data_IF_074545539637
#
_entry.id   IF_074545539637
#
_cell.length_a   1.000
_cell.length_b   1.000
_cell.length_c   1.000
_cell.angle_alpha   90.00
_cell.angle_beta   90.00
_cell.angle_gamma   90.00
#
_symmetry.space_group_name_H-M   'P 1'
#
loop_
_entity.id
_entity.type
_entity.pdbx_description
1 polymer ?
#
# COMPACT_ATOMS: atom_id res chain seq x y z
N UNK A 1 3.04 0.08 -6.80
CA UNK A 1 2.25 -0.48 -6.48
C UNK A 1 3.13 -1.52 -6.02
N UNK A 2 3.06 -2.06 -4.97
CA UNK A 2 4.28 -3.25 -4.60
C UNK A 2 3.75 -4.10 -4.85
N UNK A 3 5.25 -5.07 -5.98
CA UNK A 3 4.49 -6.50 -6.37
C UNK A 3 4.76 -7.58 -5.16
N UNK A 4 5.74 -6.86 -3.67
CA UNK A 4 5.79 -7.71 -2.44
C UNK A 4 3.91 -8.07 -2.08
N UNK A 5 2.86 -6.76 -2.33
CA UNK A 5 1.87 -7.33 -1.89
C UNK A 5 0.78 -8.53 -2.87
N UNK A 6 1.31 -8.64 -4.03
CA UNK A 6 1.17 -9.47 -4.79
C UNK A 6 1.62 -11.21 -4.43
N UNK A 7 3.09 -10.99 -4.24
CA UNK A 7 3.71 -11.97 -3.72
C UNK A 7 3.33 -12.76 -2.73
N UNK A 8 2.50 -11.84 -1.48
CA UNK A 8 2.02 -12.23 -0.34
C UNK A 8 0.90 -13.45 -0.25
N UNK A 9 0.28 -12.77 -1.67
CA UNK A 9 -1.22 -13.30 -1.99
C UNK A 9 -0.83 -14.38 -2.77
N UNK A 10 0.31 -14.18 -3.38
CA UNK A 10 0.64 -15.53 -4.44
C UNK A 10 1.01 -16.26 -3.46
N UNK A 11 1.64 -16.37 -2.35
CA UNK A 11 2.54 -17.26 -1.55
C UNK A 11 0.77 -17.89 -0.63
N UNK A 12 0.19 -17.34 -0.66
CA UNK A 12 -1.07 -17.67 -0.01
C UNK A 12 -1.98 -18.75 -1.01
N UNK A 13 -1.84 -18.29 -2.27
CA UNK A 13 -2.96 -19.16 -2.91
C UNK A 13 -1.81 -20.18 -3.39
N UNK A 14 -0.37 -19.89 -3.72
CA UNK A 14 -0.02 -21.29 -4.13
C UNK A 14 0.22 -22.62 -2.76
N UNK A 15 -0.24 -22.09 -1.53
CA UNK A 15 -0.31 -23.35 -0.86
C UNK A 15 -1.26 -24.37 -0.71
N UNK A 16 -2.45 -23.82 -2.17
CA UNK A 16 -3.45 -24.34 -2.28
C UNK A 16 -3.47 -25.25 -3.25
N UNK A 17 -2.29 -24.93 -4.06
CA UNK A 17 -2.39 -25.76 -5.70
C UNK A 17 -1.20 -26.76 -5.87
N UNK A 18 -0.61 -27.43 -5.08
CA UNK A 18 0.37 -27.96 -5.10
C UNK A 18 0.31 -29.46 -5.02
N UNK A 19 0.21 -30.17 -6.74
CA UNK A 19 0.40 -31.39 -6.62
C UNK A 19 1.85 -31.86 -7.49
N UNK A 20 2.95 -32.93 -7.12
CA UNK A 20 4.04 -33.14 -7.98
C UNK A 20 4.05 -33.61 -8.98
N UNK A 21 5.23 -33.76 -9.59
CA UNK A 21 6.55 -34.06 -9.24
C UNK A 21 7.73 -33.48 -9.68
N UNK A 22 9.00 -33.79 -9.40
CA UNK A 22 10.35 -33.36 -9.10
C UNK A 22 11.13 -34.08 -10.57
N UNK A 23 11.46 -33.33 -11.48
CA UNK A 23 12.83 -32.77 -11.89
C UNK A 23 13.00 -31.75 -12.65
N UNK A 24 15.05 -31.35 -12.81
CA UNK A 24 15.27 -30.31 -13.46
C UNK A 24 14.73 -28.98 -13.81
N UNK A 25 15.96 -28.27 -12.86
CA UNK A 25 16.12 -26.53 -11.80
C UNK A 25 15.79 -25.21 -12.63
N UNK A 26 16.32 -25.06 -13.39
CA UNK A 26 16.06 -23.49 -14.28
C UNK A 26 15.11 -23.82 -14.92
N UNK A 27 15.00 -24.38 -16.16
CA UNK A 27 13.54 -24.33 -17.20
C UNK A 27 12.45 -24.35 -16.11
N UNK A 28 12.83 -25.56 -15.36
CA UNK A 28 11.32 -25.42 -14.18
C UNK A 28 10.60 -24.21 -13.52
N UNK A 29 11.77 -23.64 -12.84
CA UNK A 29 11.53 -22.13 -11.83
C UNK A 29 10.82 -21.03 -12.99
N UNK A 30 11.00 -21.01 -13.96
CA UNK A 30 10.37 -20.13 -15.35
C UNK A 30 8.57 -20.88 -15.21
N UNK A 31 8.71 -21.92 -15.38
CA UNK A 31 7.83 -22.35 -15.98
C UNK A 31 6.68 -22.28 -14.89
N UNK A 32 6.94 -23.01 -13.42
CA UNK A 32 6.42 -23.21 -12.41
C UNK A 32 6.15 -21.83 -12.11
N UNK A 33 6.67 -20.84 -12.15
CA UNK A 33 6.53 -19.55 -11.98
C UNK A 33 5.15 -18.32 -12.97
N UNK A 34 5.73 -19.01 -14.42
CA UNK A 34 4.72 -19.06 -15.06
C UNK A 34 2.85 -19.78 -15.06
N UNK A 35 2.96 -20.76 -14.26
CA UNK A 35 1.77 -21.63 -13.98
C UNK A 35 1.41 -21.00 -12.17
N UNK A 36 2.18 -20.49 -11.60
CA UNK A 36 1.76 -19.70 -10.44
C UNK A 36 0.81 -18.52 -10.93
N UNK A 37 1.49 -17.43 -11.91
CA UNK A 37 1.13 -16.41 -12.73
C UNK A 37 -0.48 -16.84 -13.23
N UNK A 38 -0.34 -17.65 -14.08
CA UNK A 38 -1.77 -18.04 -14.77
C UNK A 38 -2.59 -18.69 -13.59
N UNK A 39 -2.21 -19.40 -12.57
CA UNK A 39 -3.24 -19.85 -11.37
C UNK A 39 -3.80 -18.96 -10.55
N UNK A 40 -3.19 -17.49 -10.52
CA UNK A 40 -2.85 -16.12 -9.79
C UNK A 40 -4.45 -15.81 -10.95
N UNK A 41 -3.87 -15.48 -12.06
CA UNK A 41 -5.57 -14.84 -12.92
C UNK A 41 -6.48 -15.68 -12.76
N UNK A 42 -6.28 -16.97 -12.83
CA UNK A 42 -7.67 -17.58 -12.69
C UNK A 42 -8.28 -17.28 -11.51
N UNK A 43 -7.81 -16.99 -10.59
CA UNK A 43 -8.48 -17.38 -9.15
C UNK A 43 -8.65 -15.96 -8.70
N UNK A 44 -8.36 -14.85 -9.24
CA UNK A 44 -8.76 -13.72 -9.91
C UNK A 44 -9.86 -13.26 -10.38
N UNK A 45 -9.63 -13.81 -11.32
CA UNK A 45 -10.96 -13.94 -12.33
C UNK A 45 -12.32 -14.20 -11.97
N UNK A 46 -12.21 -15.64 -11.20
CA UNK A 46 -13.17 -16.75 -10.57
C UNK A 46 -13.43 -15.75 -9.49
N UNK A 47 -12.94 -15.16 -8.76
CA UNK A 47 -13.22 -14.48 -7.48
C UNK A 47 -13.90 -12.78 -8.05
N UNK A 48 -13.58 -12.54 -8.69
CA UNK A 48 -14.06 -10.84 -9.52
C UNK A 48 -15.56 -11.60 -9.90
N UNK A 49 -15.75 -12.83 -10.54
CA UNK A 49 -17.46 -13.35 -11.33
C UNK A 49 -18.48 -13.45 -9.86
N UNK A 50 -17.41 -14.22 -9.25
CA UNK A 50 -18.07 -15.28 -8.11
C UNK A 50 -18.93 -13.65 -7.05
N UNK A 51 -18.68 -12.54 -6.80
CA UNK A 51 -17.96 -11.51 -5.61
C UNK A 51 -18.86 -10.54 -6.41
N UNK A 52 -18.76 -10.52 -7.66
CA UNK A 52 -19.83 -9.39 -8.67
C UNK A 52 -20.43 -9.98 -9.00
N UNK A 53 -21.23 -11.04 -9.49
CA UNK A 53 -21.69 -11.71 -10.18
C UNK A 53 -22.11 -11.21 -11.47
N UNK A 54 -20.65 -10.87 -12.48
CA UNK A 54 -20.43 -10.40 -13.74
C UNK A 54 -18.74 -11.45 -14.01
N UNK A 55 -18.75 -11.81 -15.26
CA UNK A 55 -17.31 -11.92 -15.74
C UNK A 55 -17.00 -11.29 -16.34
N UNK A 56 -17.27 -9.99 -16.41
CA UNK A 56 -16.45 -8.64 -17.02
C UNK A 56 -15.78 -7.63 -15.75
N UNK A 57 -15.96 -8.40 -14.44
CA UNK A 57 -15.41 -7.41 -13.56
C UNK A 57 -13.97 -7.11 -13.72
N UNK A 58 -13.39 -8.73 -14.13
CA UNK A 58 -11.99 -8.54 -13.94
C UNK A 58 -11.36 -7.76 -15.23
N UNK A 59 -12.14 -7.80 -16.29
CA UNK A 59 -11.61 -6.88 -17.40
C UNK A 59 -11.67 -5.89 -17.13
N UNK A 60 -12.46 -5.09 -16.67
CA UNK A 60 -13.06 -3.88 -16.23
C UNK A 60 -11.85 -3.16 -15.25
N UNK A 61 -11.52 -4.00 -14.04
CA UNK A 61 -10.39 -3.76 -13.04
C UNK A 61 -8.75 -3.87 -13.93
N UNK A 62 -8.77 -4.70 -14.95
CA UNK A 62 -7.45 -4.63 -15.75
C UNK A 62 -7.36 -3.55 -16.19
N UNK A 63 -8.45 -2.83 -17.54
CA UNK A 63 -8.43 -2.05 -17.87
C UNK A 63 -8.47 -0.48 -16.87
N UNK A 64 -8.73 -0.48 -15.72
CA UNK A 64 -8.80 0.46 -15.24
C UNK A 64 -7.24 0.90 -14.75
N UNK A 65 -6.91 -0.62 -14.44
CA UNK A 65 -5.42 -0.44 -13.53
C UNK A 65 -3.87 -0.17 -14.99
N UNK A 66 -4.52 -0.39 -16.28
CA UNK A 66 -4.02 0.07 -17.43
C UNK A 66 -4.04 1.53 -17.72
N UNK A 67 -5.28 2.17 -17.30
CA UNK A 67 -5.66 3.23 -17.64
C UNK A 67 -4.73 4.68 -16.47
N UNK A 68 -4.40 4.19 -15.58
CA UNK A 68 -3.84 4.69 -14.42
C UNK A 68 -2.75 6.43 -14.96
N UNK A 69 -1.83 5.58 -15.80
CA UNK A 69 -0.95 6.80 -16.09
C UNK A 69 -1.33 7.60 -17.19
N UNK A 70 -2.47 7.50 -17.95
CA UNK A 70 -3.08 8.12 -19.11
C UNK A 70 -4.02 8.83 -18.43
N UNK A 71 -4.44 8.87 -16.97
CA UNK A 71 -5.35 9.63 -16.57
C UNK A 71 -4.74 10.26 -15.47
N UNK A 72 -3.50 10.12 -14.32
CA UNK A 72 -2.68 10.98 -13.77
C UNK A 72 -1.89 11.87 -14.81
N UNK A 73 -0.95 11.39 -16.21
CA UNK A 73 -0.84 12.17 -16.99
C UNK A 73 -1.47 13.33 -17.47
N UNK A 74 -2.99 13.03 -17.88
CA UNK A 74 -3.85 14.23 -17.68
C UNK A 74 -4.07 15.28 -16.85
N UNK A 75 -3.20 15.25 -15.65
CA UNK A 75 -3.70 15.95 -14.76
C UNK A 75 -2.63 16.87 -14.21
N UNK A 76 -1.77 16.82 -15.08
CA UNK A 76 -0.42 17.42 -14.08
C UNK A 76 0.87 16.49 -14.77
N UNK A 77 1.55 17.37 -14.97
CA UNK A 77 3.57 17.20 -15.45
C UNK A 77 4.15 16.37 -14.54
N UNK A 78 4.04 15.35 -14.35
CA UNK A 78 4.63 14.19 -13.63
C UNK A 78 6.43 14.71 -13.28
N UNK A 79 6.73 15.00 -14.79
CA UNK A 79 8.05 15.20 -14.69
C UNK A 79 8.65 16.93 -13.73
N UNK A 80 7.66 17.80 -14.28
CA UNK A 80 7.73 18.91 -13.34
C UNK A 80 7.26 18.87 -11.53
N UNK A 81 6.33 18.41 -11.26
CA UNK A 81 6.50 17.41 -9.90
C UNK A 81 7.53 16.95 -9.38
N UNK A 82 8.08 15.61 -9.97
CA UNK A 82 9.04 15.22 -9.49
C UNK A 82 10.25 16.42 -8.74
N UNK A 83 10.54 17.24 -10.04
CA UNK A 83 11.95 18.01 -10.04
C UNK A 83 11.75 18.88 -9.25
N UNK A 84 10.01 19.64 -8.65
CA UNK A 84 9.75 20.40 -8.05
C UNK A 84 9.94 19.82 -6.67
N UNK A 85 9.46 18.26 -6.64
CA UNK A 85 10.32 18.32 -5.28
C UNK A 85 11.08 17.84 -4.66
N UNK A 86 12.32 17.52 -5.33
CA UNK A 86 13.62 17.43 -5.29
C UNK A 86 14.19 18.65 -5.14
N UNK A 87 13.63 19.72 -5.29
CA UNK A 87 14.34 21.50 -4.88
C UNK A 87 13.55 21.78 -3.71
N UNK A 88 12.40 21.54 -3.40
CA UNK A 88 11.83 21.60 -2.08
C UNK A 88 12.82 22.49 -0.91
N UNK A 89 12.38 23.26 -0.24
CA UNK A 89 13.16 24.18 0.41
C UNK A 89 12.31 25.39 1.46
N UNK A 90 12.49 25.99 2.26
CA UNK A 90 11.94 26.87 3.05
C UNK A 90 11.36 28.27 2.16
N UNK A 91 12.15 27.69 1.19
CA UNK A 91 11.55 29.46 0.43
C UNK A 91 10.60 28.86 -0.63
N UNK A 92 10.69 27.57 -1.42
CA UNK A 92 10.03 27.08 -2.10
C UNK A 92 8.73 26.62 -1.62
N UNK A 93 8.78 25.71 -0.54
CA UNK A 93 7.65 25.04 -0.33
C UNK A 93 6.20 25.57 -0.84
N UNK A 94 6.12 26.80 -0.22
CA UNK A 94 4.56 27.54 0.11
C UNK A 94 3.98 27.44 -1.69
N UNK A 95 4.72 28.02 -2.55
CA UNK A 95 4.24 27.96 -3.89
C UNK A 95 4.16 26.06 -4.62
N UNK A 96 4.86 25.66 -3.97
CA UNK A 96 4.81 24.09 -4.53
C UNK A 96 4.04 23.22 -3.91
N UNK A 97 3.65 23.29 -2.85
CA UNK A 97 2.42 22.23 -1.85
C UNK A 97 1.10 23.32 -2.78
N UNK A 98 0.87 24.52 -2.16
CA UNK A 98 -0.13 25.46 -3.22
C UNK A 98 -0.68 25.21 -4.57
N UNK A 99 0.36 24.57 -5.23
CA UNK A 99 0.33 24.42 -7.21
C UNK A 99 0.03 23.08 -7.00
N UNK A 100 0.48 21.91 -6.01
CA UNK A 100 0.38 20.62 -6.47
C UNK A 100 -0.39 20.17 -5.79
N UNK A 101 -0.94 20.18 -4.32
CA UNK A 101 -1.63 19.83 -3.52
C UNK A 101 -3.18 19.49 -4.20
N UNK A 102 -3.61 20.72 -4.34
CA UNK A 102 -5.25 20.59 -5.47
C UNK A 102 -5.04 19.49 -6.61
N UNK A 103 -4.24 19.43 -7.51
CA UNK A 103 -4.08 18.84 -8.70
C UNK A 103 -4.03 17.07 -8.09
N UNK A 104 -2.88 16.75 -7.18
CA UNK A 104 -2.70 15.90 -6.61
C UNK A 104 -3.69 15.25 -5.93
N UNK A 105 -4.49 15.51 -5.25
CA UNK A 105 -5.54 15.08 -4.45
C UNK A 105 -6.77 15.30 -5.54
N UNK A 106 -7.16 16.07 -6.51
CA UNK A 106 -7.84 15.33 -7.68
C UNK A 106 -7.82 14.06 -8.18
N UNK A 107 -6.19 14.03 -8.64
CA UNK A 107 -5.83 13.02 -9.56
C UNK A 107 -6.00 11.76 -8.37
N UNK A 108 -5.75 11.64 -7.56
CA UNK A 108 -5.79 10.47 -6.88
C UNK A 108 -7.56 10.41 -6.22
N UNK A 109 -8.15 10.92 -6.46
CA UNK A 109 -10.01 11.26 -6.60
C UNK A 109 -10.24 10.70 -7.25
N UNK A 110 -9.63 10.73 -8.79
CA UNK A 110 -10.15 10.93 -10.32
C UNK A 110 -9.72 9.33 -11.04
N UNK A 111 -8.58 9.25 -10.43
CA UNK A 111 -7.47 8.00 -11.21
C UNK A 111 -7.42 7.13 -10.23
N UNK A 112 -7.60 6.85 -9.14
CA UNK A 112 -7.23 5.65 -8.23
C UNK A 112 -8.55 5.52 -7.26
N UNK A 113 -9.31 6.21 -6.70
CA UNK A 113 -10.60 5.77 -6.56
C UNK A 113 -11.34 5.03 -7.23
N UNK A 114 -11.73 5.04 -8.23
CA UNK A 114 -12.53 3.98 -9.26
C UNK A 114 -11.92 3.27 -9.21
N UNK A 115 -10.65 2.73 -9.76
CA UNK A 115 -9.70 1.36 -9.39
C UNK A 115 -9.88 0.53 -8.30
N UNK A 116 -10.27 1.31 -7.36
CA UNK A 116 -10.21 0.53 -5.65
C UNK A 116 -11.74 -0.02 -6.06
N UNK A 117 -12.93 1.22 -6.33
CA UNK A 117 -14.04 0.33 -6.21
C UNK A 117 -14.41 -0.25 -6.97
N UNK A 118 -13.65 -0.64 -8.21
CA UNK A 118 -13.79 -2.11 -9.34
C UNK A 118 -13.13 -3.16 -8.80
N UNK A 119 -12.04 -2.77 -8.10
CA UNK A 119 -10.90 -3.82 -7.32
C UNK A 119 -11.76 -4.54 -6.61
N UNK A 120 -12.40 -3.91 -5.29
CA UNK A 120 -13.59 -4.20 -4.15
C UNK A 120 -14.46 -5.41 -5.05
N UNK A 121 -15.09 -5.05 -5.62
CA UNK A 121 -16.16 -6.36 -6.25
C UNK A 121 -15.62 -7.74 -6.45
N UNK A 122 -14.11 -7.29 -6.11
CA UNK A 122 -13.40 -9.27 -6.74
C UNK A 122 -13.09 -9.35 -5.31
N UNK A 123 -13.61 -8.57 -4.48
CA UNK A 123 -13.62 -9.84 -2.99
C UNK A 123 -14.57 -9.72 -2.05
N UNK A 124 -14.45 -10.92 -1.25
CA UNK A 124 -16.04 -10.83 -0.19
C UNK A 124 -15.98 -9.85 0.35
N UNK A 125 -17.35 -9.49 1.40
CA UNK A 125 -17.06 -8.46 2.36
C UNK A 125 -16.14 -8.79 3.11
N UNK A 126 -16.12 -9.71 3.74
CA UNK A 126 -15.22 -10.09 4.87
C UNK A 126 -13.77 -9.43 4.23
N UNK A 127 -13.33 -10.20 3.45
CA UNK A 127 -11.88 -9.64 3.02
C UNK A 127 -11.93 -7.76 2.50
N UNK A 128 -12.61 -7.38 1.94
CA UNK A 128 -12.72 -6.31 1.82
C UNK A 128 -12.82 -5.56 3.54
N UNK A 129 -13.01 -6.01 4.63
CA UNK A 129 -13.37 -5.37 5.63
C UNK A 129 -11.66 -5.48 6.24
N UNK A 130 -11.19 -6.50 5.95
CA UNK A 130 -10.07 -7.67 6.84
C UNK A 130 -9.17 -7.67 6.30
N UNK A 131 -9.08 -7.82 5.01
CA UNK A 131 -7.35 -8.18 3.93
C UNK A 131 -7.76 -6.74 2.53
N UNK A 132 -8.52 -6.01 2.88
CA UNK A 132 -7.79 -4.89 1.95
C UNK A 132 -7.54 -3.37 2.64
N UNK A 133 -6.67 -3.62 3.87
CA UNK A 133 -5.90 -2.39 4.87
C UNK A 133 -4.72 -2.27 4.93
N UNK A 134 -4.41 -3.00 4.01
CA UNK A 134 -2.58 -3.05 3.60
C UNK A 134 -2.13 -1.60 3.25
N UNK A 135 -2.45 -1.12 2.04
CA UNK A 135 -2.56 0.31 2.18
C UNK A 135 -3.85 1.27 1.45
N UNK A 136 -4.92 1.05 1.59
CA UNK A 136 -6.54 1.23 0.93
C UNK A 136 -6.29 2.33 0.22
N UNK A 137 -5.92 2.24 -0.76
CA UNK A 137 -6.40 3.34 -1.76
C UNK A 137 -7.06 4.74 -1.47
N UNK A 138 -7.90 4.24 -0.87
CA UNK A 138 -9.27 5.10 -0.03
C UNK A 138 -8.34 6.35 0.76
N UNK A 139 -7.17 5.70 1.61
CA UNK A 139 -6.40 7.01 2.36
C UNK A 139 -5.40 7.09 2.11
N UNK A 140 -5.19 7.05 0.57
CA UNK A 140 -4.30 8.18 -0.15
C UNK A 140 -4.69 9.89 0.08
N UNK A 141 -5.92 9.46 -0.42
CA UNK A 141 -6.20 11.49 -0.04
C UNK A 141 -5.88 12.35 1.45
N UNK A 142 -6.03 11.17 2.67
CA UNK A 142 -5.53 11.38 3.92
C UNK A 142 -3.89 11.84 3.62
N UNK A 143 -3.43 10.95 3.69
CA UNK A 143 -1.79 10.73 2.97
C UNK A 143 -1.62 12.12 2.46
N UNK A 144 -2.35 12.92 1.55
CA UNK A 144 -2.04 13.83 0.57
C UNK A 144 -2.65 14.86 1.44
N UNK A 145 -3.73 14.89 2.07
CA UNK A 145 -4.12 16.01 3.14
C UNK A 145 -2.85 16.29 4.12
N UNK A 146 -2.59 14.82 4.73
CA UNK A 146 -1.17 15.45 5.63
C UNK A 146 -0.36 16.12 5.16
N UNK A 147 0.26 15.42 3.53
CA UNK A 147 1.47 16.08 3.49
C UNK A 147 1.44 17.24 3.10
N UNK A 148 0.47 18.13 2.63
CA UNK A 148 -0.38 19.05 2.46
C UNK A 148 -0.08 20.52 3.62
N UNK A 149 -0.47 19.74 4.55
CA UNK A 149 -1.17 20.28 5.36
C UNK A 149 0.43 21.15 5.87
N UNK A 150 0.15 22.42 6.12
CA UNK A 150 1.10 23.51 6.53
C UNK A 150 1.87 23.90 5.34
N UNK A 151 1.57 23.72 4.13
CA UNK A 151 2.55 23.57 2.83
C UNK A 151 3.62 23.00 2.98
N UNK A 152 3.22 21.14 3.92
CA UNK A 152 4.50 20.31 3.62
C UNK A 152 4.99 20.53 4.76
N UNK A 153 4.70 20.71 5.89
CA UNK A 153 5.72 21.22 7.43
C UNK A 153 5.67 19.76 7.94
N UNK A 154 5.25 18.76 7.46
CA UNK A 154 5.69 17.48 7.82
C UNK A 154 6.63 17.05 7.69
N UNK A 155 7.17 16.99 6.43
CA UNK A 155 8.70 16.71 5.66
C UNK A 155 9.51 17.71 6.16
N UNK A 156 9.57 19.09 6.77
CA UNK A 156 10.85 20.03 7.31
C UNK A 156 10.51 20.03 8.43
N UNK A 157 9.99 19.32 9.57
CA UNK A 157 10.28 18.92 10.78
C UNK A 157 11.61 18.67 11.47
N UNK A 158 12.62 19.11 12.07
CA UNK A 158 13.71 18.83 12.36
C UNK A 158 14.61 18.52 11.02
N UNK A 159 14.45 18.45 9.87
CA UNK A 159 14.74 18.59 8.66
C UNK A 159 14.95 19.40 7.58
N UNK A 160 15.69 20.62 7.49
CA UNK A 160 15.54 21.79 6.67
C UNK A 160 16.58 21.73 5.57
N UNK A 161 17.16 21.03 5.70
CA UNK A 161 18.27 20.85 4.31
C UNK A 161 17.93 19.69 3.45
N UNK A 162 17.38 18.84 3.77
CA UNK A 162 16.60 17.66 2.95
C UNK A 162 15.48 17.17 3.63
N UNK A 163 14.41 17.82 3.58
CA UNK A 163 13.07 17.38 4.05
C UNK A 163 12.63 16.36 3.45
N UNK A 164 12.99 15.93 1.96
CA UNK A 164 12.39 15.12 1.66
C UNK A 164 12.89 13.83 1.59
N UNK A 165 13.96 13.72 2.11
CA UNK A 165 15.48 12.73 2.31
C UNK A 165 14.33 11.48 3.21
N UNK A 166 13.86 11.68 4.23
CA UNK A 166 12.85 10.54 5.22
C UNK A 166 11.96 10.02 4.07
N UNK A 167 11.07 10.72 3.63
CA UNK A 167 10.12 10.37 2.89
C UNK A 167 10.44 9.18 1.30
N UNK A 168 11.44 9.55 1.01
CA UNK A 168 12.31 8.74 0.34
C UNK A 168 12.11 7.44 0.31
N UNK A 169 13.12 7.70 1.92
CA UNK A 169 13.22 6.22 2.46
C UNK A 169 12.41 5.69 3.36
N UNK A 170 10.63 6.45 3.16
CA UNK A 170 9.82 5.83 4.22
C UNK A 170 9.58 4.31 3.73
N UNK A 171 8.78 3.69 2.30
CA UNK A 171 8.49 2.77 1.67
C UNK A 171 9.77 1.47 2.01
N UNK A 172 11.15 1.96 2.11
CA UNK A 172 12.07 1.36 2.51
C UNK A 172 12.51 0.90 3.92
N UNK A 173 11.84 1.51 4.71
CA UNK A 173 11.61 1.29 6.18
C UNK A 173 10.94 0.59 6.41
N UNK A 174 9.30 0.73 5.81
CA UNK A 174 8.14 0.11 6.37
C UNK A 174 8.41 -1.58 5.78
N UNK A 175 9.00 -1.86 4.61
CA UNK A 175 9.31 -3.04 4.02
C UNK A 175 10.57 -3.62 4.91
N UNK A 176 11.42 -2.90 5.77
CA UNK A 176 12.62 -3.94 6.78
C UNK A 176 11.79 -4.11 7.91
N UNK A 177 10.74 -2.99 8.41
CA UNK A 177 9.92 -3.10 9.33
C UNK A 177 8.80 -4.67 9.59
N UNK A 178 8.50 -4.46 8.15
CA UNK A 178 7.13 -5.63 7.52
C UNK A 178 8.14 -6.91 7.07
N UNK A 179 9.65 -6.81 7.35
CA UNK A 179 10.15 -7.96 6.58
C UNK A 179 9.38 -9.31 7.28
N UNK A 180 9.59 -9.96 8.64
CA UNK A 180 8.86 -11.08 9.16
C UNK A 180 7.40 -10.93 9.56
N UNK A 181 6.66 -9.71 8.80
CA UNK A 181 5.53 -10.12 9.03
C UNK A 181 4.17 -11.19 9.22
N UNK A 182 4.38 -11.74 7.92
CA UNK A 182 4.03 -13.46 7.60
C UNK A 182 4.30 -14.07 7.92
N UNK A 183 5.81 -14.39 8.38
CA UNK A 183 6.09 -15.32 9.38
C UNK A 183 5.62 -15.38 10.66
N UNK A 184 5.73 -14.36 11.52
CA UNK A 184 5.47 -14.48 12.53
C UNK A 184 3.77 -14.25 13.18
N UNK A 185 3.30 -14.10 11.85
CA UNK A 185 1.37 -14.24 12.16
C UNK A 185 1.50 -15.36 11.63
N UNK A 186 2.26 -16.22 11.43
CA UNK A 186 2.46 -17.75 10.49
C UNK A 186 0.57 -17.21 9.49
N UNK A 187 0.53 -16.37 8.73
CA UNK A 187 -0.06 -15.76 7.60
C UNK A 187 -1.33 -15.79 7.91
N UNK A 188 -1.87 -15.41 9.27
CA UNK A 188 -3.26 -16.17 9.74
C UNK A 188 -3.84 -14.26 8.67
N UNK A 189 -4.79 -14.60 8.64
CA UNK A 189 -5.89 -13.38 8.29
C UNK A 189 -6.28 -12.14 9.49
N UNK A 190 -6.20 -11.08 8.92
CA UNK A 190 -6.53 -9.64 9.72
C UNK A 190 -7.72 -10.66 10.67
N UNK A 191 -8.82 -10.82 10.24
CA UNK A 191 -10.22 -11.22 11.01
C UNK A 191 -9.31 -11.90 12.17
N UNK A 192 -8.11 -13.10 12.03
CA UNK A 192 -8.02 -14.18 13.10
C UNK A 192 -6.90 -13.24 13.96
N UNK A 193 -6.90 -12.25 13.78
CA UNK A 193 -5.52 -11.98 14.61
C UNK A 193 -6.21 -11.83 16.06
N UNK A 194 -5.12 -12.51 16.95
CA UNK A 194 -5.28 -12.21 18.34
C UNK A 194 -3.97 -11.77 18.98
N UNK A 195 -3.99 -12.08 20.26
CA UNK A 195 -2.78 -10.87 20.93
C UNK A 195 -1.36 -10.52 20.30
N UNK A 196 -1.14 -11.81 19.98
CA UNK A 196 0.32 -12.24 18.90
C UNK A 196 0.55 -11.30 18.08
N UNK A 197 -0.51 -11.34 17.38
CA UNK A 197 -0.25 -10.81 15.68
C UNK A 197 -0.48 -9.47 15.86
N UNK A 198 -1.26 -8.62 16.86
CA UNK A 198 -1.38 -7.77 17.40
C UNK A 198 -0.18 -6.97 17.81
N UNK A 199 0.74 -7.84 18.57
CA UNK A 199 1.74 -7.40 19.16
C UNK A 199 3.08 -7.57 17.73
N UNK A 200 2.96 -8.02 17.07
CA UNK A 200 3.79 -7.51 15.56
C UNK A 200 3.63 -6.43 15.42
N UNK A 201 2.48 -6.09 14.73
CA UNK A 201 1.73 -4.79 14.51
C UNK A 201 2.34 -3.75 15.16
N UNK A 202 2.09 -3.85 16.57
CA UNK A 202 3.02 -2.93 17.39
C UNK A 202 4.21 -2.64 17.51
N UNK A 203 5.13 -3.88 17.11
CA UNK A 203 6.67 -3.99 17.09
C UNK A 203 6.82 -3.33 15.50
N UNK A 204 6.00 -3.52 14.67
CA UNK A 204 6.47 -3.44 13.40
C UNK A 204 6.24 -1.48 13.45
N UNK A 205 5.04 -0.98 14.10
CA UNK A 205 5.04 0.39 14.19
C UNK A 205 5.81 1.38 14.62
N UNK A 206 6.87 0.74 15.69
CA UNK A 206 7.80 1.01 16.49
C UNK A 206 8.79 0.95 15.96
N UNK A 207 9.53 -0.27 15.07
CA UNK A 207 10.25 0.07 14.10
C UNK A 207 10.25 0.72 13.09
N UNK A 208 8.74 1.80 12.64
CA UNK A 208 9.12 2.96 11.49
C UNK A 208 8.95 4.04 12.20
N UNK A 209 8.49 4.17 13.30
CA UNK A 209 9.02 5.10 14.12
C UNK A 209 10.71 5.87 14.70
N UNK A 210 11.10 4.26 14.91
CA UNK A 210 12.54 4.46 15.10
C UNK A 210 13.34 4.58 14.02
N UNK A 211 12.98 4.31 12.72
CA UNK A 211 13.72 4.31 11.54
C UNK A 211 13.62 5.81 10.76
N UNK A 212 12.36 6.24 11.18
CA UNK A 212 11.86 8.05 10.76
C UNK A 212 12.94 8.71 11.80
N UNK A 213 12.74 8.55 13.10
CA UNK A 213 13.57 9.57 13.69
C UNK A 213 14.86 9.05 13.85
N UNK A 214 15.46 8.42 13.75
CA UNK A 214 16.91 8.17 13.32
C UNK A 214 17.31 9.03 11.85
N UNK A 215 16.85 9.15 10.92
CA UNK A 215 16.07 9.49 9.73
C UNK A 215 16.31 11.48 9.93
N UNK A 216 15.82 11.78 11.61
CA UNK A 216 15.70 13.00 11.30
C UNK A 216 14.16 13.89 11.77
N UNK A 217 13.52 12.84 11.01
CA UNK A 217 12.27 13.50 11.39
C UNK A 217 11.15 12.04 11.73
N UNK A 218 10.83 12.41 12.58
CA UNK A 218 10.14 11.28 13.43
C UNK A 218 7.90 11.66 13.23
N UNK A 219 8.04 13.04 12.85
CA UNK A 219 6.65 12.87 12.83
C UNK A 219 6.36 12.50 11.70
N UNK A 220 6.94 12.44 10.54
CA UNK A 220 6.62 11.41 9.10
C UNK A 220 5.74 10.07 9.81
N UNK A 221 5.77 9.70 11.04
CA UNK A 221 4.88 8.36 11.38
C UNK A 221 3.55 8.37 11.57
N UNK A 222 2.69 9.88 11.40
CA UNK A 222 1.54 10.52 11.18
C UNK A 222 1.05 10.04 10.18
N UNK A 223 2.10 9.33 8.74
CA UNK A 223 1.50 8.62 7.39
C UNK A 223 1.46 7.21 7.71
N UNK A 224 2.50 6.56 8.54
CA UNK A 224 2.23 5.04 9.16
C UNK A 224 0.56 4.90 9.28
N UNK A 225 0.59 5.61 10.40
CA UNK A 225 -0.41 5.75 11.79
C UNK A 225 -2.02 5.78 10.62
N UNK A 226 -2.09 6.12 9.58
CA UNK A 226 -3.23 6.59 9.07
C UNK A 226 -3.71 4.84 8.51
N UNK A 227 -2.82 3.87 7.73
CA UNK A 227 -3.37 2.68 7.77
C UNK A 227 -3.07 1.62 9.25
N UNK A 228 -2.04 2.13 9.83
CA UNK A 228 -2.24 1.53 10.80
C UNK A 228 -3.41 1.60 12.25
N UNK A 229 -3.90 2.65 12.48
CA UNK A 229 -5.14 2.79 13.22
C UNK A 229 -6.67 2.26 12.28
N UNK A 230 -6.19 2.48 11.30
CA UNK A 230 -7.05 1.32 10.32
C UNK A 230 -7.53 0.27 10.44
N UNK A 231 -6.18 -0.71 10.58
CA UNK A 231 -6.23 -2.27 10.99
C UNK A 231 -6.32 -2.27 12.61
N UNK A 232 -5.96 -1.65 13.09
CA UNK A 232 -6.22 -1.46 14.69
C UNK A 232 -7.63 -1.33 15.13
N UNK A 233 -8.14 -0.74 14.57
CA UNK A 233 -9.36 -0.26 14.92
C UNK A 233 -10.73 -1.79 14.23
N UNK A 234 -10.07 -2.07 13.18
CA UNK A 234 -11.14 -3.17 12.26
C UNK A 234 -10.87 -4.77 12.62
N UNK A 235 -9.98 -4.94 13.43
CA UNK A 235 -9.57 -6.10 13.75
C UNK A 235 -10.09 -6.39 15.36
N UNK A 236 -9.72 -7.62 15.87
CA UNK A 236 -9.23 -8.10 17.36
C UNK A 236 -8.51 -6.64 18.32
N UNK A 237 -7.22 -6.45 17.06
CA UNK A 237 -5.94 -5.44 18.05
C UNK A 237 -7.16 -4.13 18.56
N UNK A 238 -7.73 -3.50 18.42
CA UNK A 238 -8.43 -2.69 19.44
C UNK A 238 -8.77 -2.81 20.92
N UNK A 239 -8.48 -4.46 21.27
CA UNK A 239 -8.48 -4.81 22.56
C UNK A 239 -7.02 -4.75 23.03
N UNK A 240 -5.65 -4.80 22.22
CA UNK A 240 -4.90 -4.77 23.23
C UNK A 240 -3.61 -3.91 22.17
N UNK A 241 -4.26 -2.94 21.97
CA UNK A 241 -3.46 -2.10 21.23
C UNK A 241 -3.97 -0.91 21.61
N UNK A 242 -3.37 0.47 22.56
CA UNK A 242 -4.10 1.56 22.75
C UNK A 242 -3.17 2.94 21.48
N UNK A 243 -4.39 3.01 20.86
CA UNK A 243 -4.25 4.24 20.15
C UNK A 243 -3.86 5.80 20.56
N UNK A 244 -2.59 6.24 20.72
CA UNK A 244 -2.47 7.39 21.38
C UNK A 244 -3.07 8.59 20.32
#
# INVERSE_FOLDING_TARGET
MNLLLIVTVIIAIANGCSSAPTEDTDERESLQELEAVRCLRQTLEDSCERNSGSNATYGDMMEAVADIPACVGSKFDLEVLIDGWNQLSNTTREQYFTTYCPVVKQSVQECLVPVEAISRLCMTSEAQRVEWPDFPMYLLPKVVDLLCEGHGEILFANNSQSPTKCFENYFTYMKQCMRNFVSETNAKPRGEFAEVECRVLERSRRCVFDKLTNCGNGELIRVFDLPYRSVVEQTACRNFIKLE
#
